data_IF_272911004986
#
_entry.id   IF_272911004986
#
_cell.length_a   1.000
_cell.length_b   1.000
_cell.length_c   1.000
_cell.angle_alpha   90.00
_cell.angle_beta   90.00
_cell.angle_gamma   90.00
#
_symmetry.space_group_name_H-M   'P 1'
#
loop_
_entity.id
_entity.type
_entity.pdbx_description
1 polymer ?
#
# COMPACT_ATOMS: atom_id res chain seq x y z
N UNK A 1 -27.85 64.17 -24.60
CA UNK A 1 -28.49 62.38 -24.40
C UNK A 1 -27.57 61.44 -24.20
N UNK A 2 -27.46 61.43 -22.41
CA UNK A 2 -26.20 60.63 -21.79
C UNK A 2 -27.01 58.77 -22.11
N UNK A 3 -26.01 58.00 -23.02
CA UNK A 3 -26.24 56.91 -22.39
C UNK A 3 -25.66 56.16 -21.04
N UNK A 4 -26.71 55.41 -20.37
CA UNK A 4 -26.11 54.41 -18.92
C UNK A 4 -25.38 54.07 -19.29
N UNK A 5 -23.98 53.43 -17.87
CA UNK A 5 -23.01 52.46 -18.21
C UNK A 5 -23.87 50.94 -17.36
N UNK A 6 -23.24 50.16 -18.10
CA UNK A 6 -23.28 48.46 -18.42
C UNK A 6 -23.24 48.31 -16.76
N UNK A 7 -23.34 47.65 -16.09
CA UNK A 7 -23.28 46.70 -15.23
C UNK A 7 -22.26 46.23 -14.85
N UNK A 8 -21.48 45.51 -13.61
CA UNK A 8 -20.30 44.89 -13.59
C UNK A 8 -20.74 43.45 -13.72
N UNK A 9 -20.39 42.65 -14.32
CA UNK A 9 -19.82 41.48 -13.91
C UNK A 9 -19.19 40.74 -12.84
N UNK A 10 -19.98 40.02 -12.16
CA UNK A 10 -19.02 39.32 -10.74
C UNK A 10 -18.41 38.69 -11.38
N UNK A 11 -17.19 37.95 -10.84
CA UNK A 11 -16.56 36.43 -11.31
C UNK A 11 -17.15 35.11 -10.86
N UNK A 12 -17.71 34.55 -11.51
CA UNK A 12 -18.22 33.40 -11.39
C UNK A 12 -17.11 32.87 -10.33
N UNK A 13 -17.66 32.28 -9.02
CA UNK A 13 -16.64 31.31 -7.95
C UNK A 13 -16.66 29.69 -8.79
N UNK A 14 -15.31 29.09 -8.67
CA UNK A 14 -15.43 28.03 -8.98
C UNK A 14 -15.33 26.90 -8.61
N UNK A 15 -16.74 26.23 -8.92
CA UNK A 15 -17.29 25.10 -8.01
C UNK A 15 -16.38 23.65 -7.59
N UNK A 16 -16.15 23.84 -6.51
CA UNK A 16 -15.43 22.66 -5.63
C UNK A 16 -15.71 20.97 -6.09
N UNK A 17 -14.85 20.67 -6.92
CA UNK A 17 -14.98 19.05 -7.46
C UNK A 17 -14.95 18.62 -6.46
N UNK A 18 -15.57 17.62 -5.82
CA UNK A 18 -15.21 16.53 -4.85
C UNK A 18 -14.03 15.77 -5.24
N UNK A 19 -12.83 15.71 -4.59
CA UNK A 19 -11.92 14.75 -4.54
C UNK A 19 -12.39 13.18 -4.07
N UNK A 20 -12.54 12.12 -5.01
CA UNK A 20 -12.55 10.70 -4.89
C UNK A 20 -11.35 10.30 -4.12
N UNK A 21 -11.92 9.69 -2.94
CA UNK A 21 -10.46 8.77 -2.63
C UNK A 21 -10.71 7.92 -2.98
N UNK A 22 -9.09 7.50 -3.32
CA UNK A 22 -8.34 6.82 -3.99
C UNK A 22 -7.70 5.69 -2.49
N UNK A 23 -8.45 4.26 -3.22
CA UNK A 23 -8.41 3.46 -1.96
C UNK A 23 -6.90 2.54 -2.14
N UNK A 24 -5.65 2.99 -2.08
CA UNK A 24 -4.33 2.17 -1.46
C UNK A 24 -3.40 3.03 -0.87
N UNK A 25 -2.86 2.22 0.10
CA UNK A 25 -1.77 3.28 1.50
C UNK A 25 -0.46 3.10 0.87
N UNK A 26 0.43 2.82 -0.62
CA UNK A 26 1.62 3.14 -0.91
C UNK A 26 2.13 4.01 -1.78
N UNK A 27 2.63 4.75 -1.63
CA UNK A 27 3.30 5.70 -2.85
C UNK A 27 3.32 5.07 -4.41
N UNK A 28 2.28 5.39 -4.62
CA UNK A 28 2.67 5.17 -6.34
C UNK A 28 3.41 5.93 -6.92
N UNK A 29 4.58 6.37 -7.48
CA UNK A 29 5.46 7.30 -7.88
C UNK A 29 4.85 7.60 -9.29
N UNK A 30 3.86 7.41 -9.74
CA UNK A 30 3.36 8.07 -10.55
C UNK A 30 1.90 8.68 -10.41
N UNK A 31 2.11 10.00 -9.98
CA UNK A 31 1.42 11.19 -9.30
C UNK A 31 2.19 11.99 -10.77
N UNK A 32 1.47 12.92 -11.94
CA UNK A 32 2.27 13.86 -12.37
C UNK A 32 1.55 15.58 -11.36
N UNK A 33 2.35 16.12 -11.67
CA UNK A 33 2.78 17.21 -10.64
C UNK A 33 1.42 18.45 -11.62
N UNK A 34 0.80 19.16 -10.53
CA UNK A 34 -0.04 20.24 -10.34
C UNK A 34 0.69 21.62 -11.78
N UNK A 35 0.59 21.31 -12.93
CA UNK A 35 0.85 22.63 -13.05
C UNK A 35 1.54 22.22 -14.79
N UNK A 36 0.62 22.14 -15.62
CA UNK A 36 1.20 22.60 -17.49
C UNK A 36 -0.08 22.61 -17.77
N UNK A 37 0.00 24.05 -18.62
CA UNK A 37 -1.47 24.70 -19.24
C UNK A 37 -0.93 23.82 -20.87
N UNK A 38 -1.67 22.67 -20.77
CA UNK A 38 -1.39 21.69 -22.80
C UNK A 38 -2.75 22.27 -23.03
N UNK A 39 -2.92 22.15 -24.43
CA UNK A 39 -3.52 22.76 -25.03
C UNK A 39 -4.65 21.06 -25.54
N UNK A 40 -5.60 20.64 -25.18
CA UNK A 40 -6.21 19.58 -26.15
C UNK A 40 -6.91 20.03 -27.22
N UNK A 41 -6.66 18.75 -28.35
CA UNK A 41 -7.16 19.04 -29.47
C UNK A 41 -8.71 18.55 -29.67
N UNK A 42 -9.92 19.20 -30.25
CA UNK A 42 -11.69 19.15 -29.44
C UNK A 42 -11.75 17.41 -30.27
N UNK A 43 -12.62 17.17 -29.50
CA UNK A 43 -13.06 15.80 -29.45
C UNK A 43 -14.47 15.71 -30.53
N UNK A 44 -14.43 14.91 -31.28
CA UNK A 44 -15.26 14.48 -32.36
C UNK A 44 -17.16 14.12 -31.34
N UNK A 45 -18.03 14.76 -32.26
CA UNK A 45 -19.30 14.35 -31.22
C UNK A 45 -19.65 12.74 -31.37
N UNK A 46 -20.33 12.67 -29.73
CA UNK A 46 -20.78 11.47 -29.83
C UNK A 46 -22.12 10.72 -30.46
N UNK A 47 -22.42 9.47 -30.66
CA UNK A 47 -23.76 8.90 -31.21
C UNK A 47 -24.39 8.96 -29.68
N UNK A 48 -26.06 9.27 -29.97
CA UNK A 48 -27.03 9.07 -29.17
C UNK A 48 -27.14 7.50 -28.65
N UNK A 49 -28.29 7.50 -27.00
CA UNK A 49 -28.47 6.59 -26.36
C UNK A 49 -29.07 5.58 -27.10
N UNK A 50 -28.79 4.27 -26.63
CA UNK A 50 -29.67 2.66 -26.92
C UNK A 50 -29.80 2.11 -25.51
N UNK A 51 -30.45 1.50 -25.62
CA UNK A 51 -31.16 0.85 -24.16
C UNK A 51 -30.13 -0.17 -23.49
N UNK A 52 -29.92 -0.61 -22.63
CA UNK A 52 -29.06 -1.39 -21.74
C UNK A 52 -29.19 -2.58 -21.52
N UNK A 53 -28.02 -3.22 -21.62
CA UNK A 53 -27.57 -4.53 -21.09
C UNK A 53 -26.28 -5.04 -20.85
N UNK A 54 -26.51 -5.95 -19.28
CA UNK A 54 -25.61 -6.08 -18.62
C UNK A 54 -24.67 -7.50 -19.12
N UNK A 55 -23.26 -6.99 -19.03
CA UNK A 55 -22.24 -8.55 -19.04
C UNK A 55 -22.43 -9.40 -20.05
N UNK A 56 -21.53 -9.05 -20.86
CA UNK A 56 -20.00 -9.96 -21.85
C UNK A 56 -19.09 -9.77 -22.08
N UNK A 57 -18.04 -10.86 -22.25
CA UNK A 57 -16.91 -10.99 -22.23
C UNK A 57 -16.74 -11.02 -23.94
N UNK A 58 -15.67 -10.45 -24.53
CA UNK A 58 -15.48 -10.79 -26.20
C UNK A 58 -15.44 -12.31 -26.51
N UNK A 59 -15.89 -12.96 -27.03
CA UNK A 59 -15.66 -14.46 -27.56
C UNK A 59 -15.15 -14.09 -29.36
N UNK A 60 -13.99 -14.44 -29.44
CA UNK A 60 -13.11 -15.15 -30.41
C UNK A 60 -13.39 -15.70 -31.36
N UNK A 61 -14.20 -14.66 -32.71
CA UNK A 61 -14.55 -15.88 -33.70
C UNK A 61 -13.50 -16.37 -34.62
N UNK A 62 -13.85 -17.86 -35.34
CA UNK A 62 -13.72 -18.34 -36.20
C UNK A 62 -12.67 -19.96 -36.48
N UNK A 63 -13.65 -20.95 -35.99
CA UNK A 63 -13.02 -21.90 -37.11
C UNK A 63 -14.15 -22.72 -37.76
N UNK A 64 -14.66 -23.53 -38.67
CA UNK A 64 -15.60 -24.62 -39.01
C UNK A 64 -15.19 -26.32 -38.44
N UNK A 65 -16.98 -26.90 -37.95
CA UNK A 65 -16.38 -27.80 -36.77
C UNK A 65 -16.28 -29.01 -37.88
N UNK A 66 -15.61 -30.73 -36.85
CA UNK A 66 -16.10 -31.81 -36.82
C UNK A 66 -16.71 -31.78 -35.99
N UNK A 67 -16.81 -33.04 -35.72
CA UNK A 67 -18.05 -34.00 -35.05
C UNK A 67 -17.27 -34.51 -33.65
N UNK A 68 -18.40 -34.91 -32.66
CA UNK A 68 -17.70 -34.91 -31.12
C UNK A 68 -16.91 -36.76 -30.98
N UNK A 69 -15.95 -36.17 -31.22
CA UNK A 69 -14.78 -37.47 -30.72
C UNK A 69 -14.82 -37.10 -29.07
N UNK A 70 -14.91 -38.06 -28.38
CA UNK A 70 -15.16 -38.11 -27.23
C UNK A 70 -14.08 -38.27 -27.11
N UNK A 71 -13.25 -37.80 -25.60
CA UNK A 71 -11.82 -37.85 -25.15
C UNK A 71 -12.07 -37.39 -24.01
N UNK A 72 -10.63 -37.88 -23.17
CA UNK A 72 -11.04 -38.69 -21.64
C UNK A 72 -10.68 -37.86 -21.00
N UNK A 73 -10.56 -36.98 -19.88
CA UNK A 73 -10.17 -36.34 -18.84
C UNK A 73 -11.25 -36.04 -17.60
N UNK A 74 -12.04 -37.17 -16.99
CA UNK A 74 -12.34 -37.57 -16.38
C UNK A 74 -11.79 -38.18 -15.56
N UNK A 75 -10.66 -37.43 -14.90
CA UNK A 75 -9.83 -38.43 -13.91
C UNK A 75 -10.74 -37.54 -12.71
N UNK A 76 -12.05 -38.80 -12.10
CA UNK A 76 -12.29 -38.87 -10.68
C UNK A 76 -11.07 -39.30 -9.97
N UNK A 77 -10.68 -38.83 -8.87
CA UNK A 77 -9.55 -38.33 -7.96
C UNK A 77 -10.68 -38.66 -6.85
N UNK A 78 -10.34 -40.88 -6.90
CA UNK A 78 -10.68 -41.38 -6.11
C UNK A 78 -10.57 -40.90 -4.03
N UNK A 79 -11.84 -39.65 -3.60
CA UNK A 79 -11.53 -40.07 -2.37
C UNK A 79 -11.30 -40.91 -1.41
N UNK A 80 -10.28 -41.19 -0.76
CA UNK A 80 -10.08 -42.46 0.05
C UNK A 80 -11.89 -42.72 0.86
N UNK A 81 -11.79 -43.81 0.34
CA UNK A 81 -13.56 -44.34 0.61
C UNK A 81 -13.09 -44.35 2.46
N UNK A 82 -13.89 -43.66 3.26
CA UNK A 82 -14.34 -43.82 4.64
C UNK A 82 -14.51 -45.46 4.86
N UNK A 83 -13.90 -45.98 5.15
CA UNK A 83 -14.03 -47.64 5.21
C UNK A 83 -15.48 -47.79 6.97
N UNK A 84 -16.11 -46.98 6.06
CA UNK A 84 -17.30 -47.42 6.91
C UNK A 84 -17.60 -49.14 7.25
N UNK A 85 -17.40 -48.81 8.70
CA UNK A 85 -17.70 -50.43 9.61
C UNK A 85 -18.32 -51.09 8.80
N UNK A 86 -17.80 -51.92 8.22
CA UNK A 86 -18.69 -53.81 7.99
C UNK A 86 -19.60 -54.16 9.11
N UNK A 87 -20.84 -53.93 8.32
CA UNK A 87 -22.04 -54.57 9.14
C UNK A 87 -22.24 -55.73 8.55
N UNK A 88 -21.86 -56.78 9.01
CA UNK A 88 -21.76 -58.06 9.36
C UNK A 88 -22.27 -58.59 10.22
N UNK A 89 -23.18 -59.57 10.07
CA UNK A 89 -24.42 -60.51 10.73
C UNK A 89 -25.83 -59.69 10.95
N UNK A 90 -26.40 -60.52 11.07
CA UNK A 90 -27.64 -60.69 11.29
C UNK A 90 -28.16 -61.13 12.12
N UNK A 91 -29.03 -60.12 13.33
CA UNK A 91 -29.36 -60.64 14.53
C UNK A 91 -29.76 -59.99 15.05
N UNK A 92 -31.42 -60.26 15.63
CA UNK A 92 -32.76 -59.38 15.54
C UNK A 92 -32.33 -58.03 16.69
N UNK A 93 -33.09 -56.93 16.59
CA UNK A 93 -32.71 -56.22 17.89
C UNK A 93 -33.43 -54.56 17.33
N UNK A 94 -34.65 -54.03 17.57
CA UNK A 94 -35.65 -53.34 16.24
C UNK A 94 -34.93 -51.42 17.59
N UNK A 95 -34.14 -51.78 17.88
CA UNK A 95 -33.09 -50.85 19.02
C UNK A 95 -31.85 -49.82 18.79
N UNK A 96 -31.05 -50.65 17.93
CA UNK A 96 -29.73 -50.27 17.57
C UNK A 96 -29.43 -49.18 16.75
N UNK A 97 -30.04 -48.77 15.85
CA UNK A 97 -30.05 -47.94 15.14
C UNK A 97 -30.29 -46.16 15.58
N UNK A 98 -31.25 -46.16 16.37
CA UNK A 98 -31.25 -44.93 17.36
C UNK A 98 -29.86 -44.78 17.64
N UNK A 99 -29.23 -45.54 18.10
CA UNK A 99 -28.08 -45.36 18.73
C UNK A 99 -26.93 -44.78 18.41
N UNK A 100 -26.74 -45.58 16.78
CA UNK A 100 -25.58 -45.26 16.50
C UNK A 100 -26.18 -44.31 15.51
N UNK A 101 -27.06 -43.23 15.40
CA UNK A 101 -27.45 -42.30 14.96
C UNK A 101 -27.05 -40.86 15.93
N UNK A 102 -27.35 -41.30 17.28
CA UNK A 102 -26.81 -40.53 18.87
C UNK A 102 -25.34 -40.44 18.69
N UNK A 103 -24.83 -41.73 18.88
CA UNK A 103 -23.17 -41.39 18.73
C UNK A 103 -22.41 -40.71 16.99
N UNK A 104 -23.09 -40.60 16.49
CA UNK A 104 -22.52 -40.00 14.94
C UNK A 104 -23.05 -38.02 15.14
N UNK A 105 -24.74 -38.02 15.51
CA UNK A 105 -24.41 -36.63 15.83
C UNK A 105 -23.78 -35.88 17.34
N UNK A 106 -23.30 -36.70 18.14
CA UNK A 106 -22.37 -35.97 19.28
C UNK A 106 -21.29 -36.08 18.66
N UNK A 107 -20.41 -37.09 17.40
CA UNK A 107 -18.92 -37.40 16.83
C UNK A 107 -19.58 -36.06 16.30
N UNK A 108 -20.17 -35.23 15.62
CA UNK A 108 -20.52 -33.79 14.72
C UNK A 108 -20.17 -32.84 15.88
N UNK A 109 -21.30 -33.05 17.15
CA UNK A 109 -21.27 -31.66 17.78
C UNK A 109 -19.91 -31.50 18.43
N UNK A 110 -19.34 -32.44 18.74
CA UNK A 110 -18.19 -32.50 19.23
C UNK A 110 -17.02 -31.66 18.26
N UNK A 111 -16.86 -32.45 17.15
CA UNK A 111 -16.13 -31.82 16.06
C UNK A 111 -15.86 -30.20 15.63
N UNK A 112 -17.59 -30.22 15.81
CA UNK A 112 -17.86 -28.55 15.40
C UNK A 112 -17.51 -27.74 16.83
N UNK A 113 -17.63 -28.08 17.87
CA UNK A 113 -16.80 -27.69 19.50
C UNK A 113 -15.66 -27.20 19.41
N UNK A 114 -14.58 -28.18 18.73
CA UNK A 114 -13.58 -28.88 18.52
C UNK A 114 -13.21 -27.32 17.35
N UNK A 115 -13.19 -27.35 16.04
CA UNK A 115 -13.12 -26.51 15.35
C UNK A 115 -13.76 -24.80 15.57
N UNK A 116 -14.78 -24.78 16.50
CA UNK A 116 -15.32 -23.79 16.67
C UNK A 116 -13.89 -22.97 17.96
N UNK A 117 -13.44 -23.85 18.66
CA UNK A 117 -12.29 -23.37 19.68
C UNK A 117 -10.97 -23.35 18.83
N UNK A 118 -11.68 -24.15 18.48
CA UNK A 118 -9.93 -23.84 17.31
C UNK A 118 -9.46 -22.37 16.42
N UNK A 119 -11.04 -22.30 16.20
CA UNK A 119 -10.92 -20.87 15.62
C UNK A 119 -10.48 -19.99 16.74
N UNK A 120 -11.27 -20.12 18.00
CA UNK A 120 -11.35 -18.80 18.79
C UNK A 120 -10.04 -18.49 18.97
N UNK A 121 -9.11 -19.76 19.28
CA UNK A 121 -7.85 -19.80 19.78
C UNK A 121 -7.02 -19.05 18.78
N UNK A 122 -6.95 -19.05 17.57
CA UNK A 122 -6.72 -18.61 16.06
C UNK A 122 -6.90 -16.82 16.28
N UNK A 123 -8.03 -16.95 16.65
CA UNK A 123 -8.60 -15.31 16.08
C UNK A 123 -8.19 -14.45 17.56
N UNK A 124 -7.69 -14.74 18.59
CA UNK A 124 -7.58 -14.23 19.57
C UNK A 124 -6.37 -13.64 19.32
N UNK A 125 -6.11 -12.44 18.64
CA UNK A 125 -5.40 -11.69 18.84
C UNK A 125 -4.90 -11.20 19.93
N UNK A 126 -3.73 -11.21 20.66
CA UNK A 126 -3.11 -10.40 22.04
C UNK A 126 -3.35 -9.04 22.06
N UNK A 127 -2.93 -8.62 23.03
CA UNK A 127 -3.12 -7.17 22.66
C UNK A 127 -2.29 -6.48 21.85
N UNK A 128 -2.06 -5.91 21.03
CA UNK A 128 -1.41 -5.13 20.28
C UNK A 128 0.02 -4.40 21.03
N UNK A 129 1.14 -4.75 20.21
CA UNK A 129 2.61 -4.72 21.04
C UNK A 129 3.05 -2.95 20.47
N UNK A 130 2.53 -2.36 20.94
CA UNK A 130 2.87 -0.97 19.82
C UNK A 130 3.73 0.04 20.68
N UNK A 131 4.85 -0.99 21.58
CA UNK A 131 6.24 -0.89 21.44
C UNK A 131 6.12 1.24 22.96
N UNK A 132 5.09 1.58 23.13
CA UNK A 132 4.68 3.00 23.36
C UNK A 132 4.87 3.92 22.32
N UNK A 133 4.86 3.83 20.77
CA UNK A 133 4.78 4.62 20.03
C UNK A 133 3.16 5.68 20.11
N UNK A 134 3.53 6.43 19.59
CA UNK A 134 2.12 7.28 19.25
C UNK A 134 1.86 7.82 17.64
N UNK A 135 0.95 7.62 17.09
CA UNK A 135 0.71 8.25 15.76
C UNK A 135 0.26 10.16 15.86
N UNK A 136 1.24 11.06 15.89
CA UNK A 136 0.83 12.40 16.00
C UNK A 136 -0.05 13.22 14.79
N UNK A 137 -0.91 13.65 15.74
CA UNK A 137 -2.03 14.21 13.92
C UNK A 137 -1.28 15.08 13.27
N UNK A 138 0.00 15.81 13.99
CA UNK A 138 1.16 16.43 12.82
C UNK A 138 2.16 15.60 12.93
N UNK A 139 2.75 14.67 11.96
CA UNK A 139 4.02 13.76 11.64
C UNK A 139 5.17 14.85 11.23
N UNK A 140 4.89 15.96 10.48
CA UNK A 140 6.11 16.77 10.45
C UNK A 140 6.92 17.55 11.30
N UNK A 141 5.82 17.85 12.59
CA UNK A 141 6.40 18.47 14.09
C UNK A 141 7.17 17.29 14.48
N UNK A 142 7.35 16.12 14.65
CA UNK A 142 8.08 15.01 15.18
C UNK A 142 8.72 14.44 14.01
N UNK A 143 9.15 14.37 13.17
CA UNK A 143 10.29 14.02 11.93
C UNK A 143 11.23 14.76 12.00
N UNK A 144 12.11 14.01 12.12
CA UNK A 144 13.30 14.73 12.12
C UNK A 144 14.25 14.10 10.61
N UNK A 145 14.56 15.60 9.80
CA UNK A 145 15.40 15.42 8.71
C UNK A 145 16.67 16.44 9.06
N UNK A 146 17.67 16.86 9.91
CA UNK A 146 18.18 17.60 10.11
C UNK A 146 19.31 17.10 9.44
N UNK A 147 19.57 15.56 9.23
CA UNK A 147 20.78 15.49 8.44
C UNK A 147 20.84 15.73 6.86
N UNK A 148 19.57 15.83 6.41
CA UNK A 148 19.37 16.27 5.68
C UNK A 148 19.80 18.16 4.94
N UNK A 149 19.80 18.61 6.19
CA UNK A 149 19.88 20.29 6.19
C UNK A 149 21.45 20.55 5.78
N UNK A 150 22.11 19.71 5.53
CA UNK A 150 23.75 20.47 4.72
C UNK A 150 23.16 20.85 3.56
N UNK A 151 23.00 19.18 2.95
CA UNK A 151 22.28 19.40 1.39
C UNK A 151 20.83 20.68 1.12
N UNK A 152 20.02 20.49 1.77
CA UNK A 152 19.10 21.23 1.51
C UNK A 152 18.81 21.97 3.15
N UNK A 153 19.28 23.53 3.18
CA UNK A 153 18.95 24.33 4.46
C UNK A 153 17.73 24.69 4.58
N UNK A 154 17.15 24.68 3.83
CA UNK A 154 15.81 25.03 3.89
C UNK A 154 14.88 24.24 3.44
N UNK A 155 13.41 24.02 3.90
CA UNK A 155 12.34 23.42 3.24
C UNK A 155 11.65 24.53 2.31
N UNK A 156 10.53 23.70 1.07
CA UNK A 156 9.57 24.48 0.58
C UNK A 156 8.49 25.52 1.46
N UNK A 157 8.66 25.92 2.82
CA UNK A 157 7.64 26.67 3.92
C UNK A 157 6.15 25.98 3.90
N UNK A 158 6.09 24.63 3.35
CA UNK A 158 4.36 24.52 2.77
C UNK A 158 4.59 22.50 3.69
N UNK A 159 5.57 21.90 4.43
CA UNK A 159 4.92 20.64 5.25
C UNK A 159 3.51 20.41 5.08
N UNK A 160 2.90 19.29 4.43
CA UNK A 160 2.03 18.38 3.73
C UNK A 160 1.65 17.18 4.74
N UNK A 161 0.88 17.40 6.14
CA UNK A 161 0.53 15.96 6.68
C UNK A 161 -0.99 15.21 6.80
N UNK A 162 -1.57 14.24 7.02
CA UNK A 162 -2.68 13.96 7.05
C UNK A 162 -2.23 13.09 8.47
N UNK A 163 -3.61 12.68 8.84
CA UNK A 163 -4.04 11.71 10.15
C UNK A 163 -5.41 11.07 10.17
N UNK A 164 -5.00 9.86 10.49
CA UNK A 164 -6.37 8.91 10.60
C UNK A 164 -6.11 8.55 12.35
N UNK A 165 -7.30 8.38 12.61
CA UNK A 165 -7.51 7.93 14.00
C UNK A 165 -8.71 6.84 13.65
N UNK A 166 -8.39 5.01 13.98
CA UNK A 166 -9.63 4.17 14.02
C UNK A 166 -9.41 3.08 15.20
N UNK A 167 -10.30 2.27 15.23
CA UNK A 167 -10.27 1.27 16.38
C UNK A 167 -9.14 0.47 15.96
N UNK A 168 -8.75 -0.10 14.63
CA UNK A 168 -8.11 -0.67 14.16
C UNK A 168 -6.19 -0.28 13.85
N UNK A 169 -6.77 1.30 13.08
CA UNK A 169 -5.33 1.71 13.15
C UNK A 169 -5.53 3.10 13.16
N UNK A 170 -4.37 3.96 13.84
CA UNK A 170 -3.87 5.05 13.56
C UNK A 170 -2.96 5.18 12.48
N UNK A 171 -2.97 6.20 11.91
CA UNK A 171 -1.97 6.61 10.67
C UNK A 171 -1.74 8.21 11.04
N UNK A 172 -0.30 8.14 10.24
CA UNK A 172 0.11 9.36 10.45
C UNK A 172 0.96 9.82 9.30
N UNK A 173 0.97 10.80 8.27
CA UNK A 173 1.93 10.93 7.16
C UNK A 173 2.33 12.22 7.32
N UNK A 174 3.53 12.81 6.72
CA UNK A 174 4.32 14.13 6.42
C UNK A 174 4.66 13.76 5.00
N UNK A 175 5.21 15.19 4.48
CA UNK A 175 5.85 15.30 3.00
C UNK A 175 6.15 16.72 3.35
N UNK A 176 7.60 16.45 3.16
CA UNK A 176 8.49 17.97 3.07
C UNK A 176 9.19 18.01 1.79
N UNK A 177 8.99 19.28 0.89
CA UNK A 177 9.94 19.55 -0.16
C UNK A 177 11.10 20.45 0.63
N UNK A 178 11.94 19.83 -0.08
CA UNK A 178 13.90 20.37 0.36
C UNK A 178 14.12 21.12 -0.55
N UNK A 179 14.95 22.04 0.10
CA UNK A 179 15.53 23.31 -0.85
C UNK A 179 16.94 23.50 -0.65
N UNK A 180 17.61 23.56 -1.87
CA UNK A 180 18.95 23.72 -1.76
C UNK A 180 19.27 25.72 -1.94
N UNK A 181 20.04 26.06 -1.60
CA UNK A 181 20.13 27.59 -1.23
C UNK A 181 19.83 28.45 -2.54
N UNK A 182 18.75 29.26 -2.60
CA UNK A 182 18.60 30.31 -3.55
C UNK A 182 17.63 29.29 -4.66
N UNK A 183 17.14 27.66 -4.30
CA UNK A 183 16.02 27.34 -5.29
C UNK A 183 14.32 28.01 -5.26
N UNK A 184 13.53 28.41 -6.08
CA UNK A 184 12.39 29.10 -5.92
C UNK A 184 11.48 27.68 -5.60
N UNK A 185 11.46 26.45 -6.12
CA UNK A 185 11.05 25.01 -5.67
C UNK A 185 11.61 24.27 -5.43
N UNK A 186 11.01 22.87 -4.40
CA UNK A 186 11.75 22.25 -4.22
C UNK A 186 12.71 21.50 -4.46
N UNK A 187 13.90 21.08 -4.75
CA UNK A 187 14.83 20.31 -5.08
C UNK A 187 14.52 18.49 -4.93
N UNK A 188 14.01 18.31 -3.78
CA UNK A 188 14.03 17.23 -3.00
C UNK A 188 12.90 16.71 -2.56
N UNK A 189 12.28 15.53 -2.32
CA UNK A 189 11.24 15.30 -1.47
C UNK A 189 11.52 14.60 -0.48
N UNK A 190 10.95 14.59 0.70
CA UNK A 190 11.07 13.87 1.63
C UNK A 190 9.71 13.14 2.09
N UNK A 191 9.25 12.35 2.46
CA UNK A 191 8.37 11.68 3.14
C UNK A 191 7.70 10.45 4.01
N UNK A 192 7.40 10.98 5.15
CA UNK A 192 7.37 10.13 6.30
C UNK A 192 5.63 9.63 7.10
N UNK A 193 5.49 8.27 7.09
CA UNK A 193 4.39 7.72 7.52
C UNK A 193 4.85 7.10 8.40
N UNK A 194 3.92 7.04 9.38
CA UNK A 194 3.86 6.03 10.91
C UNK A 194 2.48 5.21 10.77
N UNK A 195 2.11 4.01 11.21
CA UNK A 195 1.15 3.08 11.06
C UNK A 195 1.20 2.12 12.16
N UNK A 196 0.15 2.70 13.16
CA UNK A 196 0.32 1.80 14.17
C UNK A 196 -1.13 0.84 14.41
N UNK A 197 -0.76 -0.15 13.76
CA UNK A 197 -1.47 -1.62 13.93
C UNK A 197 -1.88 -1.83 15.32
N UNK A 198 -3.62 -1.72 15.50
CA UNK A 198 -3.83 -1.79 16.81
C UNK A 198 -4.99 -3.19 17.05
N UNK A 199 -5.33 -3.92 15.90
CA UNK A 199 -5.86 -4.83 15.66
C UNK A 199 -5.39 -6.18 15.06
N UNK A 200 -4.39 -6.31 14.09
CA UNK A 200 -3.37 -6.80 13.38
C UNK A 200 -1.68 -6.81 13.28
N UNK A 201 -1.14 -8.19 13.43
CA UNK A 201 -0.10 -7.87 13.49
C UNK A 201 0.67 -7.70 12.11
N UNK A 202 1.59 -6.51 11.91
CA UNK A 202 1.90 -6.20 10.61
C UNK A 202 2.99 -6.92 9.65
N UNK A 203 3.53 -7.96 11.10
CA UNK A 203 4.77 -8.76 10.70
C UNK A 203 5.00 -9.65 9.54
N UNK A 204 4.70 -10.22 9.81
CA UNK A 204 4.11 -11.38 8.13
C UNK A 204 3.88 -10.60 6.44
N UNK A 205 3.58 -9.51 6.53
CA UNK A 205 3.10 -8.72 5.38
C UNK A 205 3.90 -7.30 5.62
N UNK A 206 4.06 -7.28 6.22
CA UNK A 206 5.67 -6.21 6.37
C UNK A 206 7.02 -6.75 5.50
N UNK A 207 7.32 -7.90 6.72
CA UNK A 207 8.66 -8.62 5.67
C UNK A 207 8.60 -8.87 4.51
N UNK A 208 7.36 -9.92 3.94
CA UNK A 208 7.08 -9.89 2.43
C UNK A 208 7.17 -8.54 1.64
N UNK A 209 6.60 -7.70 1.88
CA UNK A 209 6.63 -6.62 1.00
C UNK A 209 7.91 -6.03 0.77
N UNK A 210 8.83 -5.69 1.71
CA UNK A 210 9.98 -5.25 1.73
C UNK A 210 11.37 -5.64 1.55
N UNK A 211 11.17 -6.91 2.23
CA UNK A 211 12.46 -7.56 1.76
C UNK A 211 12.56 -8.62 0.49
N UNK A 212 11.18 -8.54 -0.29
CA UNK A 212 10.91 -8.95 -1.41
C UNK A 212 10.43 -7.80 -2.90
N UNK A 213 11.13 -6.52 -2.00
CA UNK A 213 10.69 -5.46 -2.92
C UNK A 213 11.19 -5.37 -5.00
N UNK A 214 12.35 -5.78 -4.56
CA UNK A 214 13.14 -6.06 -5.93
C UNK A 214 12.94 -7.28 -6.67
N UNK A 215 11.78 -8.37 -6.22
CA UNK A 215 11.29 -9.62 -7.03
C UNK A 215 9.94 -8.65 -7.75
N UNK A 216 9.44 -7.77 -6.90
CA UNK A 216 8.16 -7.30 -7.99
C UNK A 216 8.72 -5.93 -8.77
N UNK A 217 9.25 -5.68 -8.55
CA UNK A 217 10.32 -3.79 -8.61
C UNK A 217 11.67 -3.57 -9.24
N UNK A 218 11.97 -4.41 -10.91
CA UNK A 218 13.15 -4.28 -11.31
C UNK A 218 13.60 -3.10 -11.52
N UNK A 219 14.96 -2.76 -10.79
CA UNK A 219 15.88 -1.53 -11.08
C UNK A 219 16.27 -1.31 -9.55
N UNK A 220 15.57 -1.90 -8.46
CA UNK A 220 15.46 -1.31 -7.09
C UNK A 220 16.33 -2.78 -6.33
N UNK A 221 17.50 -2.01 -5.74
CA UNK A 221 18.25 -2.72 -4.69
C UNK A 221 17.54 -2.67 -3.30
N UNK A 222 17.63 -3.58 -2.76
CA UNK A 222 17.02 -3.89 -1.18
C UNK A 222 17.80 -4.64 -0.33
N UNK A 223 18.21 -3.57 1.07
CA UNK A 223 19.46 -3.95 1.60
C UNK A 223 18.58 -4.41 3.65
N UNK A 224 18.60 -5.23 3.94
CA UNK A 224 18.30 -5.43 5.54
C UNK A 224 19.53 -4.15 6.38
N UNK A 225 18.74 -3.67 7.26
CA UNK A 225 18.96 -2.28 8.04
C UNK A 225 19.26 -3.09 9.56
N UNK A 226 20.34 -2.91 10.03
CA UNK A 226 20.47 -3.81 11.36
C UNK A 226 20.22 -2.41 12.49
N UNK A 227 19.55 -2.80 13.66
CA UNK A 227 19.95 -1.74 14.81
C UNK A 227 18.99 -0.76 14.60
N UNK A 228 17.66 -1.04 13.97
CA UNK A 228 16.66 0.04 13.63
C UNK A 228 15.06 -1.05 13.87
N UNK A 229 14.18 -0.83 14.73
CA UNK A 229 12.89 -1.45 15.40
C UNK A 229 14.04 -3.24 15.49
N UNK A 230 12.27 -3.76 15.36
CA UNK A 230 12.64 -5.46 15.32
C UNK A 230 13.14 -5.73 14.03
N UNK A 231 12.93 -5.14 12.90
CA UNK A 231 13.30 -5.34 11.51
C UNK A 231 13.55 -4.00 10.81
N UNK A 232 14.38 -3.74 10.10
CA UNK A 232 14.29 -2.77 8.87
C UNK A 232 14.80 -3.12 7.52
N UNK A 233 14.58 -2.70 6.25
CA UNK A 233 14.86 -2.46 4.86
C UNK A 233 14.79 -1.36 4.40
N UNK A 234 16.11 -1.13 3.90
CA UNK A 234 16.51 -0.07 2.55
C UNK A 234 16.08 -0.54 1.52
N UNK A 235 15.12 0.13 0.73
CA UNK A 235 15.01 0.07 -0.64
C UNK A 235 15.47 1.50 -1.43
N UNK A 236 16.38 1.09 -2.93
CA UNK A 236 16.71 1.88 -3.53
C UNK A 236 16.99 1.95 -4.81
N UNK A 237 16.72 3.02 -5.65
CA UNK A 237 17.47 3.36 -6.59
C UNK A 237 17.42 4.22 -7.08
N UNK A 238 19.00 4.35 -7.77
CA UNK A 238 19.64 5.27 -8.43
C UNK A 238 20.42 4.80 -10.17
N UNK A 239 19.26 5.94 -10.77
CA UNK A 239 19.26 5.90 -12.24
C UNK A 239 20.36 6.94 -12.83
N UNK A 240 20.88 7.88 -12.14
CA UNK A 240 22.16 8.62 -12.20
C UNK A 240 23.09 8.70 -13.06
N UNK A 241 23.39 6.87 -12.91
CA UNK A 241 24.99 6.75 -12.99
C UNK A 241 25.24 7.02 -14.59
N UNK A 242 25.95 7.81 -14.83
CA UNK A 242 26.39 7.94 -16.58
C UNK A 242 25.78 8.90 -16.77
N UNK A 243 24.67 9.69 -16.52
CA UNK A 243 23.48 10.19 -17.46
C UNK A 243 23.36 11.83 -16.36
N UNK A 244 23.27 12.94 -17.35
CA UNK A 244 23.07 14.04 -17.30
C UNK A 244 21.44 14.62 -16.83
N UNK A 245 20.39 13.08 -16.74
CA UNK A 245 19.09 13.13 -16.05
C UNK A 245 19.33 11.30 -15.76
N UNK A 246 18.00 11.53 -14.80
CA UNK A 246 18.11 10.50 -14.00
C UNK A 246 16.64 10.45 -12.61
N UNK A 247 17.00 9.84 -11.37
CA UNK A 247 16.45 9.92 -10.03
C UNK A 247 17.18 9.21 -9.75
N UNK A 248 17.21 9.86 -8.12
CA UNK A 248 17.50 9.16 -7.33
C UNK A 248 16.63 8.83 -5.95
N UNK A 249 16.23 7.56 -5.72
CA UNK A 249 15.05 7.28 -4.77
C UNK A 249 15.97 6.34 -3.47
N UNK A 250 15.12 6.25 -2.36
CA UNK A 250 15.33 5.51 -1.42
C UNK A 250 14.26 5.10 -0.47
N UNK A 251 13.63 4.03 -0.11
CA UNK A 251 12.97 4.47 0.99
C UNK A 251 13.69 3.18 2.37
N UNK A 252 13.26 4.31 3.35
CA UNK A 252 14.21 2.75 4.77
C UNK A 252 12.44 2.56 5.39
N UNK A 253 12.24 1.43 5.29
CA UNK A 253 10.91 0.91 6.20
C UNK A 253 11.41 0.28 7.38
N UNK A 254 10.72 0.60 8.60
CA UNK A 254 10.97 -0.17 9.87
C UNK A 254 9.93 -0.52 10.31
N UNK A 255 10.02 -1.70 11.24
CA UNK A 255 9.24 -2.35 11.95
C UNK A 255 9.63 -2.32 13.60
N UNK A 256 8.55 -1.91 14.23
CA UNK A 256 9.21 -2.40 15.83
C UNK A 256 7.74 -2.66 16.16
N UNK A 257 7.76 -4.14 16.57
CA UNK A 257 6.03 -4.26 17.51
C UNK A 257 5.86 -4.57 15.97
N UNK A 258 3.97 -3.73 16.70
CA UNK A 258 2.76 -3.65 15.62
C UNK A 258 2.57 -1.98 15.05
N UNK A 259 4.31 -1.52 15.06
CA UNK A 259 4.72 0.22 14.41
C UNK A 259 4.94 -0.31 13.17
N UNK A 260 4.58 0.13 12.33
CA UNK A 260 5.46 0.36 10.73
C UNK A 260 5.55 1.74 10.60
N UNK A 261 6.73 2.38 9.95
CA UNK A 261 7.52 3.61 9.78
C UNK A 261 8.42 3.48 8.34
N UNK A 262 7.74 4.67 7.71
CA UNK A 262 8.67 4.74 6.48
C UNK A 262 8.95 5.88 6.25
N UNK A 263 10.39 5.84 5.80
CA UNK A 263 10.67 7.24 5.63
C UNK A 263 11.33 7.27 3.79
N UNK A 264 10.81 8.19 2.88
CA UNK A 264 11.06 7.80 1.88
C UNK A 264 11.80 9.37 0.95
N UNK A 265 12.91 9.12 0.15
CA UNK A 265 13.74 9.99 -0.20
C UNK A 265 13.82 10.04 -2.09
N UNK A 266 13.24 11.53 -2.42
CA UNK A 266 13.41 11.31 -4.33
C UNK A 266 13.63 12.45 -4.56
N UNK A 267 14.75 12.63 -5.62
CA UNK A 267 15.31 13.58 -6.65
C UNK A 267 14.87 12.86 -8.09
N UNK A 268 14.29 14.09 -8.87
CA UNK A 268 14.45 14.00 -10.32
C UNK A 268 15.23 15.02 -10.95
N UNK A 269 16.71 14.87 -11.60
CA UNK A 269 17.37 15.48 -12.60
C UNK A 269 16.73 14.96 -13.90
N UNK A 270 16.78 16.82 -14.23
CA UNK A 270 16.60 17.32 -15.63
C UNK A 270 17.86 17.81 -16.29
N UNK A 271 17.59 17.36 -17.41
CA UNK A 271 19.15 17.29 -18.56
C UNK A 271 18.94 19.08 -18.92
N UNK A 272 17.94 19.93 -18.58
CA UNK A 272 17.71 20.80 -18.99
C UNK A 272 18.17 21.76 -17.35
N UNK A 273 18.22 21.16 -16.59
CA UNK A 273 19.13 22.07 -15.63
C UNK A 273 20.69 22.22 -15.05
N UNK A 274 21.04 23.09 -16.36
CA UNK A 274 22.45 23.11 -16.52
C UNK A 274 23.12 23.68 -14.76
N UNK A 275 22.34 24.16 -14.45
CA UNK A 275 22.61 24.96 -13.30
C UNK A 275 22.50 23.57 -11.53
N UNK A 276 22.15 22.79 -11.95
CA UNK A 276 21.67 21.40 -10.73
C UNK A 276 22.98 21.20 -10.66
N UNK A 277 23.72 21.38 -9.13
CA UNK A 277 24.83 21.04 -8.08
C UNK A 277 24.09 19.12 -8.34
N UNK A 278 25.50 18.41 -8.81
CA UNK A 278 25.11 16.89 -8.69
C UNK A 278 24.26 16.61 -7.10
N UNK A 279 23.65 15.58 -7.56
CA UNK A 279 22.69 15.17 -6.52
C UNK A 279 23.60 14.66 -5.39
N UNK A 280 22.98 14.82 -4.40
CA UNK A 280 23.88 13.60 -3.33
C UNK A 280 24.00 12.13 -3.48
N UNK A 281 25.53 11.63 -3.32
CA UNK A 281 25.52 10.68 -3.54
C UNK A 281 24.61 9.21 -2.65
N UNK A 282 23.89 8.33 -2.94
CA UNK A 282 23.01 7.80 -2.81
C UNK A 282 23.52 7.35 -0.81
N UNK A 283 24.99 6.81 -1.09
CA UNK A 283 25.41 6.43 0.65
C UNK A 283 24.98 7.36 1.56
N UNK A 284 25.55 8.43 1.13
CA UNK A 284 25.06 10.04 2.07
C UNK A 284 23.95 9.94 2.47
N UNK A 285 22.28 9.73 1.29
CA UNK A 285 21.11 9.78 1.45
C UNK A 285 20.97 8.65 2.31
N UNK A 286 20.83 7.48 2.50
CA UNK A 286 20.57 6.36 2.79
C UNK A 286 21.08 6.44 4.71
N UNK A 287 22.29 7.29 5.03
CA UNK A 287 23.27 7.07 6.15
C UNK A 287 22.31 8.48 6.91
N UNK A 288 21.78 9.38 6.51
CA UNK A 288 20.90 10.44 6.52
C UNK A 288 19.53 10.00 7.04
N UNK A 289 19.18 9.16 6.36
CA UNK A 289 17.47 8.59 6.20
C UNK A 289 18.19 7.84 7.47
N UNK A 290 18.80 6.86 7.64
CA UNK A 290 18.99 5.89 9.24
C UNK A 290 19.17 7.22 10.44
N UNK A 291 19.75 7.79 10.28
CA UNK A 291 20.12 8.70 11.57
C UNK A 291 18.47 9.85 11.89
N UNK A 292 18.11 10.22 10.59
CA UNK A 292 16.91 10.67 11.20
C UNK A 292 15.90 10.07 11.19
N UNK A 293 15.55 8.92 10.53
CA UNK A 293 14.38 7.57 11.32
C UNK A 293 15.02 7.15 12.87
N UNK A 294 15.86 7.09 13.25
CA UNK A 294 16.23 6.89 14.66
C UNK A 294 15.85 7.74 15.31
N UNK A 295 16.26 9.49 15.30
CA UNK A 295 15.53 10.47 16.02
C UNK A 295 14.06 10.67 16.12
N UNK A 296 13.65 10.15 14.69
CA UNK A 296 11.93 10.20 14.82
C UNK A 296 11.46 9.09 15.47
N UNK A 297 12.01 8.01 15.19
CA UNK A 297 11.53 6.91 16.28
C UNK A 297 11.59 6.99 17.24
N UNK A 298 12.45 7.93 18.22
CA UNK A 298 12.56 7.68 19.54
C UNK A 298 11.92 9.29 19.94
N UNK A 299 11.70 10.12 19.19
CA UNK A 299 11.30 11.25 19.46
C UNK A 299 8.94 10.68 19.23
N UNK A 300 9.13 9.75 18.90
CA UNK A 300 7.25 9.23 18.47
C UNK A 300 7.17 8.13 19.54
N UNK A 301 7.88 7.72 20.85
CA UNK A 301 7.84 7.00 21.72
C UNK A 301 7.55 7.86 22.77
N UNK A 302 6.12 7.68 23.61
CA UNK A 302 5.33 8.56 24.56
C UNK A 302 6.02 8.92 25.87
#
# INVERSE_FOLDING_TARGET
MSTPPKPSQQPEQPSEASAQPSAYPYPNPQSPGPGGTGSFPPSAPAPAPGPQNFYAQPTLAGQPGQPPVGHPYAQQSAYPSVVGPSSGGTGGGAGGAGRAVLWAAVGAVVASAAWAAGVFLIGAAGDADLRGYTAPANLCSDTDYSSFRTEYPDDDGSPTHTSLKDSALDESYCSIGLKKTGSSYADAYLSTQVDLHKKTDPGPEFTATWKNYAENHSGYDVETVEGLGDEAYLVSEDTTGGSSSGSLYATLAVRDGWMTYTMSYSVYLSSYDEDEEDPPELDDVTDWMKSDSRATLEALKG
#
